data_IF_516579284840
#
_entry.id   IF_516579284840
#
_cell.length_a   1.000
_cell.length_b   1.000
_cell.length_c   1.000
_cell.angle_alpha   90.00
_cell.angle_beta   90.00
_cell.angle_gamma   90.00
#
_symmetry.space_group_name_H-M   'P 1'
#
loop_
_entity.id
_entity.type
_entity.pdbx_description
1 polymer ?
#
# COMPACT_ATOMS: atom_id res chain seq x y z
N UNK A 1 -8.47 -8.57 10.43
CA UNK A 1 -8.54 -8.30 8.85
C UNK A 1 -8.21 -7.03 8.66
N UNK A 2 -8.69 -5.90 9.22
CA UNK A 2 -8.67 -4.73 9.21
C UNK A 2 -7.31 -3.81 8.80
N UNK A 3 -6.05 -4.18 9.96
CA UNK A 3 -4.58 -3.62 9.76
C UNK A 3 -4.14 -3.51 8.73
N UNK A 4 -4.08 -5.32 8.44
CA UNK A 4 -3.36 -5.76 7.52
C UNK A 4 -3.76 -5.17 6.36
N UNK A 5 -5.39 -4.81 6.06
CA UNK A 5 -5.62 -4.16 4.67
C UNK A 5 -5.29 -2.65 4.85
N UNK A 6 -5.12 -2.13 5.76
CA UNK A 6 -5.50 -0.50 5.97
C UNK A 6 -3.39 -0.41 5.45
N UNK A 7 -2.24 -1.24 6.12
CA UNK A 7 -0.80 -1.62 5.94
C UNK A 7 -0.49 -1.81 3.71
N UNK A 8 -1.90 -2.79 3.36
CA UNK A 8 -1.83 -3.54 2.37
C UNK A 8 -1.48 -1.95 1.09
N UNK A 9 -3.09 -1.27 1.79
CA UNK A 9 -3.45 -0.18 1.23
C UNK A 9 -1.96 1.00 0.79
N UNK A 10 -1.65 1.24 2.19
CA UNK A 10 -0.07 2.14 1.77
C UNK A 10 0.50 1.68 0.80
N UNK A 11 1.08 0.25 0.72
CA UNK A 11 1.52 0.02 -0.15
C UNK A 11 1.28 -0.27 -2.04
N UNK A 12 0.07 -0.22 -2.01
CA UNK A 12 -0.98 -0.07 -3.37
C UNK A 12 -0.94 1.14 -3.77
N UNK A 13 -1.35 2.05 -2.87
CA UNK A 13 -1.40 3.66 -3.62
C UNK A 13 -0.87 4.70 -2.74
N UNK A 14 -0.28 5.95 -3.27
CA UNK A 14 -0.36 6.51 -2.67
C UNK A 14 0.28 7.46 -1.64
N UNK A 15 -0.76 6.22 -0.43
CA UNK A 15 -1.01 7.06 0.55
C UNK A 15 0.22 7.57 1.81
N UNK A 16 -0.13 8.74 2.48
CA UNK A 16 0.11 9.20 3.68
C UNK A 16 0.64 8.02 4.60
N UNK A 17 0.97 7.80 5.66
CA UNK A 17 0.96 7.33 6.68
C UNK A 17 0.24 7.95 7.96
N UNK A 18 0.14 9.42 7.56
CA UNK A 18 -1.28 9.98 8.54
C UNK A 18 -2.51 9.79 7.90
N UNK A 19 -2.71 9.74 7.01
CA UNK A 19 -3.98 9.20 6.13
C UNK A 19 -4.47 7.50 6.58
N UNK A 20 -3.50 6.60 6.72
CA UNK A 20 -3.68 5.14 6.84
C UNK A 20 -3.67 5.57 8.63
N UNK A 21 -3.19 6.35 9.27
CA UNK A 21 -3.90 6.27 11.24
C UNK A 21 -4.89 6.66 10.99
N UNK A 22 -5.62 7.96 10.23
CA UNK A 22 -6.92 8.53 9.86
C UNK A 22 -7.74 7.30 10.06
N UNK A 23 -7.67 6.57 8.70
CA UNK A 23 -8.48 5.10 7.81
C UNK A 23 -8.41 4.33 9.58
N UNK A 24 -7.52 4.02 10.27
CA UNK A 24 -7.48 3.21 11.60
C UNK A 24 -8.39 3.82 12.09
N UNK A 25 -8.35 5.00 12.83
CA UNK A 25 -8.90 6.09 13.79
C UNK A 25 -10.07 6.07 13.80
N UNK A 26 -11.27 6.24 12.64
CA UNK A 26 -12.50 6.10 12.12
C UNK A 26 -12.88 4.86 12.19
N UNK A 27 -11.88 3.50 12.54
CA UNK A 27 -12.64 2.64 12.48
C UNK A 27 -12.36 1.65 14.12
N UNK A 28 -11.96 2.98 15.00
CA UNK A 28 -12.02 2.91 16.47
C UNK A 28 -10.41 1.98 17.15
N UNK A 29 -9.73 2.29 16.19
CA UNK A 29 -8.31 2.01 16.15
C UNK A 29 -7.21 2.75 16.22
N UNK A 30 -6.98 2.80 17.97
CA UNK A 30 -6.05 4.19 17.56
C UNK A 30 -4.63 3.35 17.50
N UNK A 31 -3.62 4.06 16.92
CA UNK A 31 -2.50 3.16 16.49
C UNK A 31 -1.64 4.72 16.36
N UNK A 32 -0.48 4.86 16.73
CA UNK A 32 0.84 5.63 16.56
C UNK A 32 1.38 5.72 15.10
N UNK A 33 1.88 6.88 14.44
CA UNK A 33 2.33 6.61 13.22
C UNK A 33 3.46 5.44 12.98
N UNK A 34 4.15 5.62 14.46
CA UNK A 34 5.63 4.68 14.38
C UNK A 34 4.97 3.11 14.38
N UNK A 35 3.85 2.87 15.06
CA UNK A 35 2.90 1.63 14.67
C UNK A 35 3.24 1.53 13.41
N UNK A 36 2.34 2.06 12.61
CA UNK A 36 2.23 1.83 11.36
C UNK A 36 3.46 1.69 10.33
N UNK A 37 4.40 2.25 10.87
CA UNK A 37 6.06 2.28 10.28
C UNK A 37 6.58 0.73 10.58
N UNK A 38 6.51 0.73 11.90
CA UNK A 38 7.21 -0.63 12.27
C UNK A 38 6.17 -2.00 11.03
N UNK A 39 4.95 -1.44 11.27
CA UNK A 39 4.51 -2.77 10.27
C UNK A 39 4.41 -2.57 9.27
N UNK A 40 5.03 -1.07 8.53
CA UNK A 40 5.25 -1.47 6.90
C UNK A 40 6.87 -1.89 6.74
N UNK A 41 7.49 -1.91 7.51
CA UNK A 41 9.10 -2.90 7.74
C UNK A 41 9.25 -4.08 7.96
N UNK A 42 7.87 -4.48 8.59
CA UNK A 42 8.16 -5.67 8.70
C UNK A 42 7.02 -6.75 7.47
N UNK A 43 6.13 -6.03 7.07
CA UNK A 43 5.27 -6.90 5.91
C UNK A 43 5.75 -6.31 4.57
N UNK A 44 6.45 -5.10 4.63
CA UNK A 44 6.79 -4.73 3.60
C UNK A 44 7.50 -5.31 2.41
N UNK A 45 8.37 -6.11 2.66
CA UNK A 45 8.55 -6.89 1.50
C UNK A 45 7.72 -8.31 1.08
N UNK A 46 6.82 -8.74 2.16
CA UNK A 46 6.15 -9.52 1.73
C UNK A 46 5.03 -9.58 0.35
N UNK A 47 4.58 -7.87 0.96
CA UNK A 47 3.65 -7.19 0.08
C UNK A 47 4.05 -6.30 -1.17
N UNK A 48 5.02 -5.96 -1.21
CA UNK A 48 6.33 -5.78 -2.80
C UNK A 48 6.43 -6.98 -3.45
N UNK A 49 6.77 -8.10 -2.23
CA UNK A 49 6.21 -9.54 -3.45
C UNK A 49 5.33 -9.90 -3.91
N UNK A 50 4.28 -9.33 -3.41
CA UNK A 50 2.99 -9.93 -3.97
C UNK A 50 2.52 -9.32 -4.62
N UNK A 51 2.63 -7.99 -4.88
CA UNK A 51 2.55 -7.08 -5.72
C UNK A 51 3.51 -7.02 -6.95
N UNK A 52 4.52 -7.14 -6.89
CA UNK A 52 5.21 -7.97 -8.46
C UNK A 52 5.43 -9.20 -8.80
N UNK A 53 4.23 -10.29 -8.09
CA UNK A 53 3.93 -11.32 -8.55
C UNK A 53 2.82 -11.20 -9.58
N UNK A 54 3.49 -10.51 -10.93
CA UNK A 54 3.07 -10.92 -12.51
C UNK A 54 3.00 -12.11 -12.61
N UNK A 55 1.80 -12.43 -12.92
CA UNK A 55 1.75 -13.85 -14.24
C UNK A 55 1.68 -12.81 -15.34
N UNK A 56 2.18 -12.21 -16.64
CA UNK A 56 2.10 -11.74 -17.56
C UNK A 56 1.83 -12.82 -18.88
N UNK A 57 0.89 -12.67 -19.11
CA UNK A 57 0.33 -13.49 -20.72
C UNK A 57 0.90 -12.77 -21.75
N UNK A 58 1.27 -13.82 -22.71
CA UNK A 58 2.33 -13.48 -23.89
C UNK A 58 1.43 -12.54 -24.74
N UNK A 59 0.14 -11.84 -24.42
CA UNK A 59 -0.28 -11.02 -24.83
C UNK A 59 -0.33 -9.38 -23.90
N UNK A 60 0.47 -9.39 -23.18
CA UNK A 60 0.51 -7.93 -22.45
C UNK A 60 1.76 -7.47 -23.02
N UNK A 61 0.46 -6.36 -23.91
CA UNK A 61 0.83 -4.84 -24.67
C UNK A 61 1.06 -4.17 -23.22
N UNK A 62 1.61 -3.22 -22.73
CA UNK A 62 1.56 -2.38 -21.71
C UNK A 62 1.55 -1.21 -22.60
N UNK A 63 1.08 -0.26 -22.57
CA UNK A 63 0.93 1.13 -22.77
C UNK A 63 1.09 1.74 -21.45
N UNK A 64 1.83 2.61 -21.49
CA UNK A 64 2.43 3.77 -20.86
C UNK A 64 1.65 4.96 -20.89
N UNK A 65 1.21 5.18 -20.63
CA UNK A 65 0.52 6.88 -20.41
C UNK A 65 1.39 7.58 -19.93
N UNK A 66 2.20 8.63 -20.58
CA UNK A 66 3.29 9.61 -19.83
C UNK A 66 1.89 11.23 -19.19
N UNK A 67 1.98 11.14 -18.13
CA UNK A 67 1.03 12.18 -17.54
C UNK A 67 2.19 13.33 -17.12
N UNK A 68 2.53 14.36 -18.12
CA UNK A 68 3.12 15.59 -17.81
C UNK A 68 2.51 16.38 -16.94
N UNK A 69 2.86 16.66 -15.60
CA UNK A 69 2.19 18.17 -14.48
C UNK A 69 3.19 19.03 -15.14
N UNK A 70 2.13 19.65 -15.17
CA UNK A 70 2.56 21.54 -15.50
C UNK A 70 2.78 22.12 -14.09
#
# INVERSE_FOLDING_TARGET
>A
QIIARAVWLYFRFPLSLRLVEEMLLERGIVVSYETIRRWGRKFGAAYAKQLHRKKPSRKDIWHLDEVVIS
#
